data_IF_961755979013
#
_entry.id   IF_961755979013
#
_cell.length_a   1.000
_cell.length_b   1.000
_cell.length_c   1.000
_cell.angle_alpha   90.00
_cell.angle_beta   90.00
_cell.angle_gamma   90.00
#
_symmetry.space_group_name_H-M   'P 1'
#
loop_
_entity.id
_entity.type
_entity.pdbx_description
1 polymer ?
#
# COMPACT_ATOMS: atom_id res chain seq x y z
N UNK A 1 2.29 -10.96 23.45
CA UNK A 1 3.35 -10.17 22.59
C UNK A 1 3.77 -10.44 21.23
N UNK A 2 2.84 -10.10 20.59
CA UNK A 2 3.35 -10.60 18.89
C UNK A 2 4.33 -9.65 18.51
N UNK A 3 5.70 -10.37 18.19
CA UNK A 3 7.03 -9.73 18.02
C UNK A 3 6.44 -8.94 16.95
N UNK A 4 6.66 -7.85 16.23
CA UNK A 4 6.77 -7.26 14.87
C UNK A 4 7.88 -7.56 14.21
N UNK A 5 7.88 -7.97 12.77
CA UNK A 5 8.85 -8.00 12.05
C UNK A 5 9.63 -7.14 11.83
N UNK A 6 10.84 -7.16 11.55
CA UNK A 6 11.83 -6.76 11.33
C UNK A 6 11.34 -5.59 10.08
N UNK A 7 10.60 -5.93 8.96
CA UNK A 7 9.79 -5.32 7.94
C UNK A 7 8.88 -4.25 8.28
N UNK A 8 7.89 -4.62 9.43
CA UNK A 8 7.20 -3.61 9.96
C UNK A 8 7.36 -2.79 10.18
N UNK A 9 8.71 -3.16 11.45
CA UNK A 9 9.43 -1.72 11.97
C UNK A 9 10.01 -0.97 11.06
N UNK A 10 10.91 -1.16 10.16
CA UNK A 10 11.12 -0.44 9.09
C UNK A 10 10.35 0.18 8.51
N UNK A 11 9.50 -0.07 7.64
CA UNK A 11 8.37 0.32 6.88
C UNK A 11 7.33 1.44 7.38
N UNK A 12 6.86 1.44 8.73
CA UNK A 12 6.45 2.22 9.81
C UNK A 12 6.98 3.41 10.10
N UNK A 13 8.37 3.20 10.87
CA UNK A 13 9.65 4.04 10.56
C UNK A 13 9.63 5.17 9.56
N UNK A 14 9.61 4.37 8.29
CA UNK A 14 10.24 4.95 6.87
C UNK A 14 8.88 6.06 6.72
N UNK A 15 7.57 5.43 6.41
CA UNK A 15 6.28 6.07 6.39
C UNK A 15 6.38 7.61 7.57
N UNK A 16 6.65 7.49 9.19
CA UNK A 16 6.48 8.58 9.89
C UNK A 16 7.47 9.12 9.14
N UNK A 17 8.53 8.75 8.77
CA UNK A 17 10.14 10.07 8.99
C UNK A 17 9.62 10.75 7.55
N UNK A 18 8.82 9.96 6.58
CA UNK A 18 8.49 10.72 5.04
C UNK A 18 7.19 11.46 5.48
N UNK A 19 5.92 11.53 6.07
CA UNK A 19 5.14 11.57 6.38
C UNK A 19 5.68 13.47 7.16
N UNK A 20 6.29 12.97 8.08
CA UNK A 20 6.93 14.15 8.77
C UNK A 20 7.89 15.42 7.76
N UNK A 21 8.78 14.59 7.10
CA UNK A 21 9.60 15.45 5.66
C UNK A 21 8.40 16.13 4.78
N UNK A 22 7.27 15.27 4.24
CA UNK A 22 6.62 16.40 3.32
C UNK A 22 5.72 17.23 3.85
N UNK A 23 5.22 16.90 5.64
CA UNK A 23 4.33 17.88 5.93
C UNK A 23 4.92 18.91 6.53
N UNK A 24 6.76 19.34 6.58
CA UNK A 24 7.15 20.57 7.32
C UNK A 24 6.66 21.66 6.90
N UNK A 25 6.83 22.14 5.75
CA UNK A 25 6.33 23.32 4.72
C UNK A 25 5.10 23.32 4.29
N UNK A 26 4.44 22.17 4.23
CA UNK A 26 2.71 22.53 3.57
C UNK A 26 1.82 21.67 4.32
N UNK A 27 0.79 21.66 4.48
CA UNK A 27 -0.11 21.07 5.78
C UNK A 27 -1.11 19.61 4.64
N UNK A 28 0.10 18.49 4.20
CA UNK A 28 -1.08 17.61 3.31
C UNK A 28 -1.64 16.55 4.29
N UNK A 29 -2.53 16.45 4.42
CA UNK A 29 -3.38 16.27 5.61
C UNK A 29 -3.30 14.23 4.96
N UNK A 30 -2.21 13.95 5.19
CA UNK A 30 -1.65 12.53 5.60
C UNK A 30 -1.33 11.71 6.62
N UNK A 31 -3.05 11.60 7.25
CA UNK A 31 -3.37 11.65 8.66
C UNK A 31 -3.68 9.35 8.91
N UNK A 32 -3.16 8.91 7.75
CA UNK A 32 -3.00 7.69 7.88
C UNK A 32 -4.81 7.02 7.85
N UNK A 33 -5.94 7.69 7.16
CA UNK A 33 -7.12 7.51 7.28
C UNK A 33 -7.09 7.05 5.35
N UNK A 34 -8.25 6.22 5.62
CA UNK A 34 -8.53 5.60 3.90
C UNK A 34 -8.91 6.92 2.84
N UNK A 35 -9.24 8.29 3.63
CA UNK A 35 -9.37 8.99 2.79
C UNK A 35 -7.81 10.04 2.33
N UNK A 36 -7.23 10.09 2.92
CA UNK A 36 -6.10 10.59 2.17
C UNK A 36 -5.17 9.83 1.07
N UNK A 37 -5.62 8.42 0.76
CA UNK A 37 -4.82 8.14 -0.55
C UNK A 37 -5.43 9.05 -1.53
N UNK A 38 -6.53 9.54 -1.76
CA UNK A 38 -6.63 10.31 -2.54
C UNK A 38 -6.20 11.88 -2.45
N UNK A 39 -5.31 12.11 -1.73
CA UNK A 39 -4.38 12.96 -1.38
C UNK A 39 -2.68 12.43 -2.21
N UNK A 40 -3.10 11.15 -1.57
CA UNK A 40 -1.40 10.40 -2.62
C UNK A 40 -1.81 10.47 -4.39
N UNK A 41 -2.82 9.55 -4.42
CA UNK A 41 -3.32 9.83 -5.93
C UNK A 41 -2.89 11.56 -6.50
N UNK A 42 -3.52 12.61 -5.60
CA UNK A 42 -3.37 13.89 -6.20
C UNK A 42 -1.63 14.34 -6.20
N UNK A 43 -1.06 13.76 -5.53
CA UNK A 43 1.00 13.88 -5.02
C UNK A 43 1.53 13.22 -6.26
N UNK A 44 1.01 11.84 -7.05
CA UNK A 44 1.55 11.10 -8.23
C UNK A 44 1.13 11.78 -8.94
N UNK A 45 -0.58 12.27 -9.31
CA UNK A 45 -0.44 13.07 -9.91
C UNK A 45 0.52 14.55 -10.72
N UNK A 46 0.37 15.34 -9.72
CA UNK A 46 1.55 16.45 -9.63
C UNK A 46 2.71 15.90 -10.32
N UNK A 47 3.11 14.99 -9.49
CA UNK A 47 4.67 14.49 -9.96
C UNK A 47 4.72 14.19 -11.50
N UNK A 48 4.01 13.52 -11.83
CA UNK A 48 4.06 12.83 -13.30
C UNK A 48 3.86 14.35 -14.16
N UNK A 49 3.12 15.16 -13.73
CA UNK A 49 2.33 16.60 -14.46
C UNK A 49 3.91 17.59 -15.12
N UNK A 50 4.76 17.42 -13.95
CA UNK A 50 6.07 17.99 -13.22
C UNK A 50 7.22 18.00 -14.21
N UNK A 51 6.42 16.54 -15.31
CA UNK A 51 8.00 15.43 -16.27
C UNK A 51 9.45 15.49 -15.55
N UNK A 52 9.40 15.88 -14.50
CA UNK A 52 10.27 15.40 -13.50
C UNK A 52 11.23 13.97 -13.74
N UNK A 53 12.22 13.28 -14.05
CA UNK A 53 13.09 12.15 -14.29
C UNK A 53 12.24 11.10 -13.58
N UNK A 54 11.82 10.06 -13.65
CA UNK A 54 12.13 8.72 -12.80
C UNK A 54 12.25 8.89 -11.76
N UNK A 55 13.89 8.92 -11.41
CA UNK A 55 15.07 8.65 -10.98
C UNK A 55 14.79 9.99 -9.80
N UNK A 56 14.67 10.96 -10.16
CA UNK A 56 14.32 12.23 -9.05
C UNK A 56 13.08 11.79 -8.35
N UNK A 57 12.41 11.48 -9.01
CA UNK A 57 10.84 11.43 -7.65
C UNK A 57 10.87 9.94 -7.09
N UNK A 58 11.70 8.80 -7.37
CA UNK A 58 12.00 7.82 -7.06
C UNK A 58 11.85 7.60 -5.19
N UNK A 59 12.70 8.29 -4.73
CA UNK A 59 12.45 8.30 -3.23
C UNK A 59 11.17 9.14 -2.59
N UNK A 60 11.03 9.45 -3.39
CA UNK A 60 9.09 10.13 -3.14
C UNK A 60 8.22 9.11 -2.84
N UNK A 61 7.89 8.65 -4.65
CA UNK A 61 7.39 7.01 -5.18
C UNK A 61 7.32 5.77 -3.75
N UNK A 62 8.36 6.01 -2.97
CA UNK A 62 8.68 4.80 -2.37
C UNK A 62 8.05 5.11 -0.91
N UNK A 63 8.09 6.50 -0.63
CA UNK A 63 7.71 6.97 0.47
C UNK A 63 6.49 7.17 0.73
N UNK A 64 5.66 7.26 -0.56
CA UNK A 64 4.18 7.43 -0.86
C UNK A 64 3.55 5.88 -0.82
N UNK A 65 4.90 5.06 -1.51
CA UNK A 65 4.25 3.70 -1.28
C UNK A 65 3.80 2.82 0.33
N UNK A 66 5.09 2.97 1.02
CA UNK A 66 5.78 3.19 2.24
C UNK A 66 3.91 3.66 3.59
N UNK A 67 3.82 4.81 2.95
CA UNK A 67 2.00 5.63 3.43
C UNK A 67 1.31 4.58 3.04
N UNK A 68 1.17 4.22 1.82
CA UNK A 68 0.05 3.79 1.59
C UNK A 68 -0.27 2.30 2.30
N UNK A 69 0.86 1.56 2.43
CA UNK A 69 0.92 0.34 3.26
C UNK A 69 0.73 0.65 4.50
N UNK A 70 1.02 1.85 5.00
CA UNK A 70 0.57 2.08 6.76
C UNK A 70 -0.61 1.87 6.57
N UNK A 71 -1.39 2.54 5.63
CA UNK A 71 -2.80 2.92 5.57
C UNK A 71 -3.45 1.35 5.60
N UNK A 72 -2.95 0.48 4.75
CA UNK A 72 -3.57 -0.93 4.50
C UNK A 72 -3.57 -1.82 5.84
N UNK A 73 -2.22 -1.44 6.87
CA UNK A 73 -2.00 -2.19 7.81
C UNK A 73 -2.78 -1.45 9.24
N UNK A 74 -3.12 0.13 8.91
CA UNK A 74 -4.12 0.42 10.26
C UNK A 74 -5.48 0.25 10.10
N UNK A 75 -6.16 0.23 8.70
CA UNK A 75 -7.58 0.35 8.16
C UNK A 75 -8.12 -1.17 7.51
N UNK A 76 -7.02 -2.06 6.97
CA UNK A 76 -7.46 -3.10 6.72
C UNK A 76 -7.24 -4.72 7.39
N UNK A 77 -6.59 -4.08 8.60
CA UNK A 77 -5.77 -5.32 9.27
C UNK A 77 -4.81 -6.26 8.69
N UNK A 78 -4.22 -5.36 7.50
CA UNK A 78 -2.88 -5.77 6.82
C UNK A 78 -1.63 -5.48 7.73
N UNK A 79 -0.72 -6.88 7.57
CA UNK A 79 0.84 -6.88 8.14
C UNK A 79 2.06 -6.55 7.21
N UNK A 80 3.05 -6.09 7.59
CA UNK A 80 4.17 -5.77 6.25
C UNK A 80 4.74 -7.24 6.71
N UNK A 81 5.14 -7.45 5.81
CA UNK A 81 5.56 -8.97 5.34
C UNK A 81 7.21 -8.40 4.46
N UNK A 82 7.86 -8.73 4.45
CA UNK A 82 9.59 -9.65 3.91
C UNK A 82 9.15 -10.60 2.09
N UNK A 83 8.98 -10.06 1.33
CA UNK A 83 8.57 -11.12 -0.12
C UNK A 83 9.94 -12.24 0.05
N UNK A 84 9.27 -13.20 -0.09
CA UNK A 84 10.42 -14.68 -0.30
C UNK A 84 10.64 -13.89 -2.13
N UNK A 85 11.73 -15.01 -2.25
CA UNK A 85 12.65 -15.03 -3.62
C UNK A 85 11.92 -14.82 -4.64
N UNK A 86 10.49 -15.65 -4.98
CA UNK A 86 9.96 -15.27 -5.98
C UNK A 86 9.20 -14.45 -5.91
N UNK A 87 8.59 -13.48 -4.86
CA UNK A 87 8.46 -12.66 -4.92
C UNK A 87 8.50 -11.11 -4.90
N UNK A 88 9.87 -11.41 -4.64
CA UNK A 88 11.03 -10.20 -5.19
C UNK A 88 11.12 -10.05 -6.61
N UNK A 89 11.51 -11.25 -6.83
CA UNK A 89 11.89 -11.54 -8.00
C UNK A 89 10.81 -10.74 -9.50
N UNK A 90 9.58 -11.12 -8.73
CA UNK A 90 8.08 -10.55 -9.07
C UNK A 90 7.84 -9.05 -9.39
N UNK A 91 8.07 -8.94 -8.03
CA UNK A 91 7.61 -7.24 -7.60
C UNK A 91 8.96 -6.11 -7.47
N UNK A 92 9.99 -6.97 -8.14
CA UNK A 92 11.67 -6.15 -7.92
C UNK A 92 11.65 -4.78 -6.53
N UNK A 93 10.82 -5.71 -5.18
CA UNK A 93 10.63 -4.88 -4.31
C UNK A 93 10.85 -5.79 -3.14
N UNK A 94 11.63 -5.87 -2.21
CA UNK A 94 12.01 -6.86 -0.73
C UNK A 94 10.50 -6.89 0.22
N UNK A 95 9.72 -6.21 0.35
CA UNK A 95 8.46 -6.14 1.00
C UNK A 95 7.19 -5.69 0.46
N UNK A 96 6.04 -6.31 1.09
CA UNK A 96 5.08 -5.83 0.93
C UNK A 96 4.15 -6.13 2.01
N UNK A 97 2.73 -6.37 2.26
CA UNK A 97 1.88 -5.95 3.26
C UNK A 97 0.95 -7.77 2.96
N UNK A 98 0.66 -8.40 3.53
CA UNK A 98 -0.29 -9.47 3.74
C UNK A 98 -1.39 -9.23 4.66
N UNK A 99 -2.85 -9.57 3.37
CA UNK A 99 -3.93 -9.59 4.18
C UNK A 99 -4.14 -10.66 5.11
N UNK A 100 -5.21 -10.47 5.89
CA UNK A 100 -6.20 -11.60 6.98
C UNK A 100 -6.31 -12.38 6.32
N UNK A 101 -6.99 -12.56 4.58
CA UNK A 101 -6.76 -13.33 3.84
C UNK A 101 -5.97 -14.19 3.26
N UNK A 102 -4.49 -13.86 3.88
CA UNK A 102 -3.15 -14.30 3.20
C UNK A 102 -2.64 -13.73 2.00
N UNK A 103 -3.77 -12.82 1.45
CA UNK A 103 -3.03 -12.86 -0.30
C UNK A 103 -1.81 -11.58 0.12
N UNK A 104 -0.85 -11.54 -0.20
CA UNK A 104 -0.13 -10.53 -0.83
C UNK A 104 0.10 -9.62 -1.82
N UNK A 105 0.31 -7.98 -1.53
CA UNK A 105 0.23 -6.99 -2.08
C UNK A 105 1.56 -6.08 -1.86
N UNK A 106 1.54 -5.26 -3.49
CA UNK A 106 2.85 -4.60 -3.86
C UNK A 106 2.34 -3.18 -3.60
N UNK A 107 2.09 -2.31 -2.22
CA UNK A 107 1.36 -1.02 -2.05
C UNK A 107 2.78 0.22 -2.73
N UNK A 108 4.11 -0.53 -2.77
CA UNK A 108 5.26 0.58 -3.43
C UNK A 108 5.11 0.33 -4.58
N UNK A 109 5.21 -1.07 -5.40
CA UNK A 109 4.88 -1.15 -6.85
C UNK A 109 3.72 -0.77 -7.10
N UNK A 110 2.18 -0.91 -6.44
CA UNK A 110 1.46 0.14 -6.90
C UNK A 110 1.44 1.64 -7.07
N UNK A 111 2.13 2.51 -6.69
CA UNK A 111 2.53 3.87 -6.53
C UNK A 111 3.27 3.89 -7.53
N UNK A 112 4.06 3.27 -7.57
CA UNK A 112 4.78 2.99 -8.87
C UNK A 112 3.91 3.30 -10.42
N UNK A 113 3.15 2.04 -10.41
CA UNK A 113 2.63 1.77 -11.25
C UNK A 113 1.57 2.87 -11.68
N UNK A 114 0.83 3.28 -10.28
CA UNK A 114 0.59 4.57 -10.83
C UNK A 114 0.67 6.05 -11.12
N UNK A 115 2.02 6.04 -10.78
CA UNK A 115 3.01 7.25 -11.59
C UNK A 115 2.80 6.92 -13.09
N UNK A 116 3.62 5.90 -13.49
CA UNK A 116 3.76 5.37 -14.90
C UNK A 116 2.57 5.63 -15.62
N UNK A 117 1.18 4.65 -15.41
CA UNK A 117 0.21 4.09 -16.03
C UNK A 117 -1.06 5.39 -15.83
N UNK A 118 -0.87 6.12 -14.47
CA UNK A 118 -1.85 7.16 -14.60
C UNK A 118 -3.35 6.52 -13.84
N UNK A 119 -4.24 7.33 -13.87
CA UNK A 119 -5.67 7.63 -12.81
C UNK A 119 -6.49 6.29 -12.88
N UNK A 120 -6.51 5.36 -14.32
CA UNK A 120 -6.71 3.81 -13.42
C UNK A 120 -6.10 3.02 -12.50
N UNK A 121 -4.83 3.43 -12.02
CA UNK A 121 -4.38 2.79 -11.02
C UNK A 121 -4.79 3.72 -9.32
N UNK A 122 -5.72 4.08 -9.26
CA UNK A 122 -5.67 4.89 -7.88
C UNK A 122 -5.55 3.91 -7.12
N UNK A 123 -4.79 4.93 -6.20
CA UNK A 123 -4.41 3.78 -4.37
C UNK A 123 -5.99 3.72 -4.24
N UNK A 124 -7.09 4.32 -3.86
CA UNK A 124 -7.97 4.72 -2.82
C UNK A 124 -8.85 3.83 -3.44
N UNK A 125 -8.90 3.41 -5.15
CA UNK A 125 -9.95 2.48 -5.58
C UNK A 125 -9.34 0.94 -5.37
N UNK A 126 -7.68 1.25 -5.31
CA UNK A 126 -7.22 -0.30 -4.61
C UNK A 126 -7.51 -0.71 -3.39
N UNK A 127 -7.27 0.17 -2.61
CA UNK A 127 -7.82 0.13 -1.01
C UNK A 127 -9.32 -0.56 -1.16
N UNK A 128 -10.43 -0.34 -1.96
CA UNK A 128 -12.22 -0.72 -1.66
C UNK A 128 -12.07 -2.35 -2.50
N UNK A 129 -11.36 -2.20 -3.21
CA UNK A 129 -10.99 -3.70 -4.37
C UNK A 129 -10.80 -4.92 -3.20
N UNK A 130 -9.89 -4.27 -1.98
CA UNK A 130 -9.55 -5.44 -1.34
C UNK A 130 -10.51 -6.43 -0.66
N UNK A 131 -11.23 -5.09 0.40
CA UNK A 131 -12.57 -5.60 1.15
C UNK A 131 -13.59 -6.19 0.05
N UNK A 132 -13.98 -5.99 -0.97
CA UNK A 132 -15.07 -6.29 -1.81
C UNK A 132 -14.29 -7.80 -2.61
N UNK A 133 -13.18 -8.43 -1.89
CA UNK A 133 -12.62 -9.69 -2.60
C UNK A 133 -13.18 -10.33 -1.18
N UNK A 134 -12.28 -9.82 0.13
CA UNK A 134 -12.92 -10.67 1.04
C UNK A 134 -13.93 -11.26 1.18
N UNK A 135 -15.01 -10.22 1.34
CA UNK A 135 -16.54 -11.07 1.99
C UNK A 135 -16.85 -11.78 0.60
N UNK A 136 -16.27 -11.76 -0.58
CA UNK A 136 -17.16 -12.35 -1.72
C UNK A 136 -15.90 -14.59 -1.39
N UNK A 137 -14.96 -14.42 -0.54
CA UNK A 137 -14.66 -15.52 -0.38
C UNK A 137 -15.00 -16.29 1.13
N UNK A 138 -15.29 -15.47 1.92
CA UNK A 138 -15.87 -15.89 3.53
C UNK A 138 -17.08 -16.55 2.83
N UNK A 139 -17.79 -15.50 1.68
CA UNK A 139 -19.42 -15.96 1.59
C UNK A 139 -18.80 -17.71 0.65
N UNK A 140 -17.75 -18.16 -0.03
CA UNK A 140 -17.49 -19.19 -0.68
C UNK A 140 -16.97 -20.22 0.08
N UNK A 141 -16.44 -20.06 1.35
CA UNK A 141 -16.06 -20.99 2.42
C UNK A 141 -17.63 -21.71 3.40
N UNK A 142 -18.38 -20.79 3.49
CA UNK A 142 -19.41 -20.83 4.28
C UNK A 142 -20.27 -21.92 3.66
N UNK A 143 -20.53 -21.26 2.01
CA UNK A 143 -21.46 -22.11 1.45
C UNK A 143 -20.71 -23.62 0.99
N UNK A 144 -19.38 -23.73 1.04
CA UNK A 144 -18.62 -25.02 1.26
C UNK A 144 -18.82 -25.80 2.18
N UNK A 145 -19.01 -25.58 3.33
CA UNK A 145 -19.00 -25.71 4.82
C UNK A 145 -20.15 -25.98 4.92
N UNK A 146 -21.24 -25.27 4.65
CA UNK A 146 -22.75 -25.62 4.68
C UNK A 146 -23.51 -26.93 3.81
N UNK A 147 -22.80 -27.40 3.20
CA UNK A 147 -22.97 -28.38 1.74
C UNK A 147 -22.36 -30.10 2.35
N UNK A 148 -21.85 -30.08 3.84
CA UNK A 148 -21.16 -31.08 4.34
C UNK A 148 -22.63 -32.02 5.40
N UNK A 149 -23.17 -31.48 5.61
CA UNK A 149 -24.10 -31.46 6.43
C UNK A 149 -25.61 -32.13 5.94
#
# INVERSE_FOLDING_TARGET
MEERTPAEVWMRRHAAQFVRQVTARNRLPLDYSVNSLRVVDFIVDGLRKGKSERADVQQVLFGLGAYTGEVLVRRAGAQWVEFDADQRELFGQPVGVRMADGRVWNPLGKVVKRYDAGERESLRMFYLQLHGRAARQAARQVAFEGRSA
#
